data_IF_245463195697
#
_entry.id   IF_245463195697
#
_cell.length_a   1.000
_cell.length_b   1.000
_cell.length_c   1.000
_cell.angle_alpha   90.00
_cell.angle_beta   90.00
_cell.angle_gamma   90.00
#
_symmetry.space_group_name_H-M   'P 1'
#
loop_
_entity.id
_entity.type
_entity.pdbx_description
1 polymer ?
#
# COMPACT_ATOMS: atom_id res chain seq x y z
N UNK A 1 -10.59 16.69 20.41
CA UNK A 1 -9.92 17.69 19.84
C UNK A 1 -9.51 17.41 18.53
N UNK A 2 -9.90 17.08 17.45
CA UNK A 2 -9.81 16.66 16.20
C UNK A 2 -8.38 18.14 15.43
N UNK A 3 -7.89 17.56 15.40
CA UNK A 3 -6.71 18.37 14.42
C UNK A 3 -7.71 18.26 13.29
N UNK A 4 -7.82 19.41 12.92
CA UNK A 4 -7.95 19.98 10.72
C UNK A 4 -6.33 19.45 10.51
N UNK A 5 -6.14 19.21 9.30
CA UNK A 5 -5.37 18.80 8.59
C UNK A 5 -5.39 20.56 8.07
N UNK A 6 -4.46 21.52 8.17
CA UNK A 6 -4.61 23.15 7.86
C UNK A 6 -4.44 22.37 5.90
N UNK A 7 -5.45 22.68 5.68
CA UNK A 7 -5.24 22.66 4.12
C UNK A 7 -4.59 23.70 3.33
N UNK A 8 -2.97 23.43 3.24
CA UNK A 8 -1.93 23.95 2.75
C UNK A 8 -2.53 24.20 1.29
N UNK A 9 -1.77 25.30 0.42
CA UNK A 9 -2.17 25.58 -1.12
C UNK A 9 -2.16 24.40 -2.04
N UNK A 10 -3.38 23.80 -2.28
CA UNK A 10 -2.99 22.39 -3.11
C UNK A 10 -1.93 22.67 -3.90
N UNK A 11 -1.03 21.87 -3.70
CA UNK A 11 0.14 21.58 -4.74
C UNK A 11 -0.49 20.94 -6.10
N UNK A 12 -0.13 21.22 -7.60
CA UNK A 12 -0.35 20.91 -8.76
C UNK A 12 -0.52 18.82 -8.54
N UNK A 13 -1.62 18.54 -8.58
CA UNK A 13 -2.06 17.32 -9.18
C UNK A 13 -2.96 16.95 -10.37
N UNK A 14 -3.41 15.75 -10.96
CA UNK A 14 -3.64 15.38 -12.14
C UNK A 14 -2.55 15.98 -13.18
N UNK A 15 -1.81 16.01 -13.24
CA UNK A 15 -0.58 16.44 -14.36
C UNK A 15 0.46 15.61 -15.26
N UNK A 16 0.19 15.54 -16.47
CA UNK A 16 1.44 15.07 -17.09
C UNK A 16 1.99 16.09 -17.65
N UNK A 17 3.45 15.87 -17.02
CA UNK A 17 4.58 16.84 -17.30
C UNK A 17 5.16 16.07 -18.73
N UNK A 18 5.29 17.05 -19.78
CA UNK A 18 6.42 16.28 -20.72
C UNK A 18 7.85 17.21 -20.72
N UNK A 19 8.68 16.08 -20.16
CA UNK A 19 10.02 16.84 -19.72
C UNK A 19 10.97 15.74 -19.62
N UNK A 20 12.41 16.21 -19.25
CA UNK A 20 13.16 15.31 -18.31
C UNK A 20 13.28 15.26 -16.93
N UNK A 21 13.31 13.71 -16.24
CA UNK A 21 12.75 13.31 -15.12
C UNK A 21 13.39 14.36 -14.14
N UNK A 22 15.00 14.53 -14.04
CA UNK A 22 15.85 15.36 -13.14
C UNK A 22 15.46 16.93 -13.25
N UNK A 23 15.29 17.62 -14.63
CA UNK A 23 14.64 18.78 -14.56
C UNK A 23 13.43 19.21 -13.85
N UNK A 24 12.42 18.48 -14.49
CA UNK A 24 11.14 18.70 -13.65
C UNK A 24 10.66 18.05 -12.46
N UNK A 25 11.93 17.07 -11.82
CA UNK A 25 11.50 16.70 -10.40
C UNK A 25 11.87 18.26 -9.39
N UNK A 26 13.42 18.95 -10.13
CA UNK A 26 13.80 20.12 -9.50
C UNK A 26 12.97 21.33 -9.41
N UNK A 27 12.21 21.13 -10.28
CA UNK A 27 10.74 22.54 -9.78
C UNK A 27 9.74 22.10 -9.29
N UNK A 28 9.52 20.68 -9.10
CA UNK A 28 8.78 20.29 -7.86
C UNK A 28 8.90 20.96 -6.32
N UNK A 29 8.30 21.30 -5.60
CA UNK A 29 8.37 21.67 -4.26
C UNK A 29 8.87 20.64 -3.68
N UNK A 30 9.44 20.63 -2.70
CA UNK A 30 10.39 20.05 -1.65
C UNK A 30 9.09 19.61 -0.65
N UNK A 31 8.86 18.12 0.13
CA UNK A 31 7.78 18.22 0.92
C UNK A 31 6.70 17.84 0.66
N UNK A 32 6.04 17.90 -1.03
CA UNK A 32 5.11 17.80 -1.91
C UNK A 32 4.39 16.56 -2.07
N UNK A 33 4.87 15.49 -1.86
CA UNK A 33 4.58 14.22 -2.42
C UNK A 33 4.36 12.93 -1.54
N UNK A 34 3.05 12.29 -1.59
CA UNK A 34 3.14 11.40 -0.20
C UNK A 34 3.70 9.99 -0.38
N UNK A 35 3.58 9.87 -2.09
CA UNK A 35 3.88 8.35 -2.90
C UNK A 35 4.94 8.80 -4.20
N UNK A 36 6.05 8.27 -3.86
CA UNK A 36 6.46 8.10 -5.28
C UNK A 36 6.60 6.48 -5.52
N UNK A 37 5.83 6.27 -7.04
CA UNK A 37 6.21 5.03 -8.06
C UNK A 37 7.26 5.07 -8.59
N UNK A 38 8.42 4.50 -9.22
CA UNK A 38 9.23 4.66 -9.93
C UNK A 38 9.53 3.24 -11.55
N UNK A 39 9.87 3.26 -12.25
CA UNK A 39 9.69 2.56 -13.09
C UNK A 39 11.32 2.75 -13.84
N UNK A 40 12.32 2.99 -13.61
CA UNK A 40 13.35 3.82 -14.09
C UNK A 40 14.02 3.08 -14.91
N UNK A 41 14.49 3.29 -15.99
CA UNK A 41 15.55 2.76 -16.99
C UNK A 41 16.04 1.58 -16.30
N UNK A 42 16.36 0.50 -17.26
CA UNK A 42 16.94 -0.90 -16.65
C UNK A 42 18.41 -1.11 -17.02
N UNK A 43 19.08 -0.58 -17.88
CA UNK A 43 20.15 -0.24 -18.98
C UNK A 43 20.06 -1.79 -19.07
N UNK A 44 19.23 -2.16 -19.82
CA UNK A 44 19.30 -2.99 -20.33
C UNK A 44 20.95 -4.10 -21.40
N UNK A 45 21.37 -2.92 -21.80
CA UNK A 45 22.61 -3.36 -22.89
C UNK A 45 22.37 -4.76 -23.25
N UNK A 46 21.20 -4.77 -24.07
CA UNK A 46 21.16 -5.31 -25.38
C UNK A 46 21.86 -5.40 -26.24
N UNK A 47 22.86 -6.10 -26.79
CA UNK A 47 23.94 -6.17 -27.69
C UNK A 47 23.49 -6.88 -29.05
N UNK A 48 22.52 -6.16 -30.01
CA UNK A 48 22.36 -6.97 -31.05
C UNK A 48 20.33 -7.74 -31.49
N UNK A 49 19.91 -7.96 -32.17
CA UNK A 49 18.30 -8.44 -32.42
C UNK A 49 18.38 -9.81 -31.77
N UNK A 50 16.83 -9.67 -30.91
CA UNK A 50 16.57 -10.84 -30.19
C UNK A 50 15.43 -11.07 -31.52
N UNK A 51 15.46 -12.53 -31.68
CA UNK A 51 15.25 -13.36 -32.51
C UNK A 51 14.50 -14.86 -31.85
N UNK A 52 13.28 -15.01 -32.00
CA UNK A 52 12.18 -16.05 -31.85
C UNK A 52 12.55 -17.29 -32.38
N UNK A 53 12.17 -18.44 -32.20
CA UNK A 53 12.80 -19.87 -32.76
C UNK A 53 12.45 -19.58 -34.03
N UNK A 54 11.40 -19.08 -34.35
CA UNK A 54 10.76 -18.83 -36.04
C UNK A 54 11.62 -17.51 -36.50
N UNK A 55 12.77 -17.32 -35.97
CA UNK A 55 12.92 -16.41 -37.04
C UNK A 55 12.33 -14.64 -36.95
N UNK A 56 11.51 -14.53 -35.72
CA UNK A 56 10.54 -13.44 -35.94
C UNK A 56 11.21 -12.89 -35.26
N UNK A 57 11.33 -11.59 -35.28
CA UNK A 57 12.00 -10.13 -34.49
C UNK A 57 11.64 -9.97 -33.37
N UNK A 58 11.81 -9.85 -32.32
CA UNK A 58 11.14 -9.83 -31.05
C UNK A 58 11.19 -8.37 -30.35
N UNK A 59 10.37 -7.35 -30.41
CA UNK A 59 10.11 -5.94 -30.01
C UNK A 59 10.52 -5.83 -28.68
N UNK A 60 12.12 -5.57 -28.80
CA UNK A 60 12.51 -5.56 -27.50
C UNK A 60 12.55 -3.71 -27.02
N UNK A 61 13.14 -3.56 -25.93
CA UNK A 61 13.86 -2.67 -25.62
C UNK A 61 14.84 -1.97 -25.96
N UNK A 62 14.82 -1.65 -27.36
CA UNK A 62 16.01 -0.84 -27.88
C UNK A 62 16.03 1.25 -27.68
N UNK A 63 15.60 1.22 -27.38
CA UNK A 63 15.14 3.05 -27.40
C UNK A 63 16.61 3.15 -26.34
N UNK A 64 16.52 4.57 -26.80
CA UNK A 64 17.87 5.55 -26.49
C UNK A 64 17.83 6.11 -24.95
N UNK A 65 16.48 5.92 -24.35
CA UNK A 65 16.24 6.29 -23.05
C UNK A 65 17.12 4.90 -22.05
N UNK A 66 17.01 3.97 -22.34
CA UNK A 66 17.91 2.85 -21.77
C UNK A 66 19.38 2.92 -21.91
N UNK A 67 19.58 3.20 -22.63
CA UNK A 67 21.38 3.27 -22.66
C UNK A 67 22.29 4.02 -22.60
N UNK A 68 23.18 3.47 -21.61
CA UNK A 68 24.38 4.30 -21.09
C UNK A 68 25.39 4.06 -21.07
N UNK A 69 26.56 4.99 -20.90
CA UNK A 69 27.85 4.85 -21.96
C UNK A 69 28.25 3.80 -20.86
N UNK A 70 28.18 3.94 -19.33
CA UNK A 70 28.64 3.04 -18.65
C UNK A 70 27.90 2.94 -17.52
N UNK A 71 28.41 1.88 -16.77
CA UNK A 71 27.49 1.66 -14.73
C UNK A 71 27.45 3.11 -14.08
N UNK A 72 28.67 3.27 -14.70
CA UNK A 72 29.16 4.55 -13.61
C UNK A 72 27.85 6.03 -13.61
N UNK A 73 27.97 6.23 -15.22
CA UNK A 73 26.80 6.95 -16.00
C UNK A 73 25.61 6.70 -15.05
N UNK A 74 25.17 5.57 -15.29
CA UNK A 74 23.81 4.85 -14.76
C UNK A 74 23.90 5.11 -13.23
N UNK A 75 25.15 5.10 -12.51
CA UNK A 75 24.65 5.10 -10.94
C UNK A 75 24.73 6.37 -10.56
N UNK A 76 25.39 7.47 -11.43
CA UNK A 76 25.16 8.54 -11.00
C UNK A 76 23.74 9.44 -11.41
N UNK A 77 23.05 8.98 -12.81
CA UNK A 77 21.71 9.18 -12.87
C UNK A 77 21.02 8.47 -12.12
N UNK A 78 20.87 7.71 -10.87
CA UNK A 78 20.11 6.69 -10.32
C UNK A 78 19.97 7.78 -8.90
N UNK A 79 21.32 7.57 -9.04
CA UNK A 79 21.29 8.57 -7.65
C UNK A 79 21.09 10.37 -7.86
N UNK A 80 21.09 10.98 -8.78
CA UNK A 80 20.24 12.10 -9.10
C UNK A 80 18.86 12.19 -8.85
N UNK A 81 18.36 11.31 -9.17
CA UNK A 81 16.75 10.99 -9.41
C UNK A 81 16.54 11.05 -8.29
N UNK A 82 17.01 9.83 -7.89
CA UNK A 82 16.39 8.99 -6.33
C UNK A 82 17.15 10.31 -5.22
N UNK A 83 17.60 11.28 -5.96
CA UNK A 83 18.07 12.32 -4.40
C UNK A 83 16.65 13.38 -4.46
N UNK A 84 16.11 13.98 -5.98
CA UNK A 84 15.29 14.80 -6.33
C UNK A 84 13.95 14.35 -5.51
N UNK A 85 13.83 12.62 -6.19
CA UNK A 85 12.32 11.93 -5.45
C UNK A 85 12.75 12.24 -3.11
N UNK A 86 13.88 11.92 -2.98
CA UNK A 86 13.81 12.10 -1.73
C UNK A 86 13.19 13.49 -1.12
N UNK A 87 13.96 14.49 -1.45
CA UNK A 87 13.90 15.77 -1.43
C UNK A 87 11.83 16.15 -1.72
N UNK A 88 11.67 15.62 -2.87
CA UNK A 88 9.99 16.06 -2.58
C UNK A 88 8.94 15.62 -2.05
N UNK A 89 9.68 14.17 -1.46
CA UNK A 89 8.82 13.41 -0.62
C UNK A 89 8.62 14.02 1.07
N UNK A 90 7.58 13.85 0.56
CA UNK A 90 6.95 14.70 2.05
C UNK A 90 8.06 13.14 3.61
N UNK A 91 8.32 13.75 4.56
CA UNK A 91 8.78 13.18 5.84
C UNK A 91 8.30 12.10 6.32
N UNK A 92 7.44 11.67 5.97
CA UNK A 92 6.43 10.44 6.32
C UNK A 92 5.87 9.76 4.44
N UNK A 93 6.10 10.37 3.60
CA UNK A 93 6.04 9.75 2.47
C UNK A 93 6.87 8.22 2.24
N UNK A 94 6.05 7.40 1.00
CA UNK A 94 6.85 6.61 1.21
C UNK A 94 7.58 6.37 -0.90
N UNK A 95 8.59 5.52 -0.97
CA UNK A 95 8.95 5.51 -2.26
C UNK A 95 8.72 3.92 -2.33
N UNK A 96 8.38 3.62 -3.78
CA UNK A 96 8.37 2.36 -4.70
C UNK A 96 9.24 2.71 -6.03
N UNK A 97 10.18 1.23 -5.98
CA UNK A 97 11.06 1.58 -6.97
C UNK A 97 11.19 0.42 -7.51
N UNK A 98 10.92 -0.48 -8.49
CA UNK A 98 10.60 -1.46 -9.54
C UNK A 98 12.11 -1.85 -10.22
N UNK A 99 12.48 -2.99 -10.47
CA UNK A 99 13.75 -3.05 -11.56
C UNK A 99 13.71 -4.81 -11.73
N UNK A 100 14.74 -4.95 -12.56
CA UNK A 100 15.29 -6.41 -12.49
C UNK A 100 16.55 -6.76 -12.22
N UNK A 101 17.01 -7.87 -12.30
CA UNK A 101 18.51 -8.10 -11.80
C UNK A 101 20.00 -7.45 -12.61
N UNK A 102 19.17 -6.70 -13.90
CA UNK A 102 19.88 -5.72 -14.32
C UNK A 102 20.53 -4.17 -13.46
N UNK A 103 19.42 -4.06 -12.98
CA UNK A 103 19.41 -2.56 -12.13
C UNK A 103 19.47 -2.62 -10.95
N UNK A 104 18.50 -3.46 -10.08
CA UNK A 104 17.84 -3.87 -8.82
C UNK A 104 18.78 -3.41 -7.75
N UNK A 105 19.71 -4.08 -7.94
CA UNK A 105 20.97 -4.26 -6.50
C UNK A 105 22.02 -2.69 -7.00
N UNK A 106 21.67 -1.90 -7.75
CA UNK A 106 22.61 -0.35 -7.95
C UNK A 106 21.73 0.09 -6.98
N UNK A 107 20.19 0.29 -7.76
CA UNK A 107 19.61 1.10 -7.19
C UNK A 107 19.06 0.73 -6.00
N UNK A 108 19.37 -0.08 -5.07
CA UNK A 108 19.38 -0.72 -3.67
C UNK A 108 19.93 0.06 -3.12
N UNK A 109 21.58 -0.10 -3.23
CA UNK A 109 22.74 0.55 -2.84
C UNK A 109 22.34 1.81 -2.73
N UNK A 110 22.05 2.86 -4.03
CA UNK A 110 21.65 3.86 -4.25
C UNK A 110 20.75 4.79 -2.99
N UNK A 111 19.91 3.94 -3.25
CA UNK A 111 18.81 4.13 -1.95
C UNK A 111 19.73 4.26 -0.71
N UNK A 112 20.13 3.24 -0.59
CA UNK A 112 21.15 3.16 1.15
C UNK A 112 21.98 4.22 1.35
N UNK A 113 22.46 4.61 0.29
CA UNK A 113 23.67 5.53 0.34
C UNK A 113 23.04 7.41 0.63
N UNK A 114 22.18 6.80 -0.06
CA UNK A 114 21.05 8.50 -0.16
C UNK A 114 20.66 8.76 1.33
N UNK A 115 20.45 7.23 2.43
CA UNK A 115 19.72 7.31 3.77
C UNK A 115 18.50 7.00 3.19
N UNK A 116 18.19 6.38 2.68
CA UNK A 116 16.53 5.71 2.59
C UNK A 116 16.30 4.80 3.49
N UNK A 117 15.18 4.69 4.08
CA UNK A 117 15.28 3.54 5.06
C UNK A 117 14.24 2.54 4.32
N UNK A 118 15.03 0.78 4.08
CA UNK A 118 14.37 0.26 3.16
C UNK A 118 13.43 -0.77 3.97
N UNK A 119 12.34 -0.75 4.18
CA UNK A 119 11.10 -1.10 4.95
C UNK A 119 11.01 -2.62 4.44
N UNK A 120 10.81 -3.31 3.16
CA UNK A 120 11.04 -4.31 2.32
C UNK A 120 11.72 -4.41 0.59
N UNK A 121 11.89 -5.31 0.21
CA UNK A 121 11.61 -6.23 -1.24
C UNK A 121 10.75 -6.29 -1.24
N UNK A 122 9.80 -6.92 -2.40
CA UNK A 122 8.83 -7.53 -2.86
C UNK A 122 9.02 -8.19 -4.17
N UNK A 123 8.89 -9.41 -4.18
CA UNK A 123 8.95 -10.35 -5.22
C UNK A 123 7.70 -10.06 -6.24
N UNK A 124 7.83 -9.70 -7.75
CA UNK A 124 6.45 -9.56 -8.42
C UNK A 124 6.90 -11.03 -9.09
N UNK A 125 5.89 -12.19 -9.24
CA UNK A 125 6.36 -13.37 -9.92
C UNK A 125 5.65 -13.21 -10.70
N UNK A 126 5.69 -13.36 -12.13
CA UNK A 126 5.13 -12.86 -13.06
C UNK A 126 4.55 -14.52 -13.61
N UNK A 127 3.06 -14.52 -13.97
CA UNK A 127 2.37 -15.95 -14.08
C UNK A 127 2.96 -16.36 -15.45
N UNK A 128 2.99 -15.38 -16.46
CA UNK A 128 3.57 -15.86 -18.18
C UNK A 128 4.26 -14.67 -18.52
N UNK A 129 5.59 -15.20 -17.87
CA UNK A 129 6.87 -14.34 -18.36
C UNK A 129 7.28 -14.42 -19.66
N UNK A 130 7.75 -13.60 -20.17
CA UNK A 130 8.45 -14.37 -21.45
C UNK A 130 9.50 -15.10 -21.64
N UNK A 131 9.83 -16.44 -22.31
CA UNK A 131 10.54 -17.51 -22.36
C UNK A 131 12.22 -16.85 -22.67
N UNK A 132 13.05 -17.50 -22.09
CA UNK A 132 14.02 -17.30 -22.75
C UNK A 132 14.61 -18.22 -24.04
N UNK A 133 14.92 -16.96 -25.27
CA UNK A 133 14.75 -18.08 -26.54
C UNK A 133 15.96 -18.46 -27.11
N UNK A 134 16.82 -18.09 -26.49
CA UNK A 134 18.38 -18.68 -26.58
C UNK A 134 18.58 -19.90 -25.75
N UNK A 135 17.74 -20.33 -24.63
CA UNK A 135 17.89 -21.35 -23.87
C UNK A 135 19.09 -21.40 -23.12
N UNK A 136 19.92 -20.53 -23.34
CA UNK A 136 21.12 -20.32 -22.26
C UNK A 136 21.19 -19.54 -20.98
N UNK A 137 20.27 -19.09 -20.83
CA UNK A 137 19.66 -18.90 -19.04
C UNK A 137 18.25 -19.15 -18.35
N UNK A 138 18.00 -19.23 -17.61
CA UNK A 138 16.48 -19.08 -16.46
C UNK A 138 15.80 -18.30 -17.53
N UNK A 139 14.20 -18.87 -17.55
CA UNK A 139 13.30 -17.79 -17.78
C UNK A 139 13.91 -16.57 -16.33
N UNK A 140 13.15 -14.66 -16.93
CA UNK A 140 13.29 -13.93 -15.98
C UNK A 140 11.59 -13.74 -15.70
N UNK A 141 11.57 -14.45 -14.69
CA UNK A 141 10.27 -14.53 -14.05
C UNK A 141 9.52 -13.61 -12.59
N UNK A 142 10.26 -13.26 -12.49
CA UNK A 142 10.47 -12.10 -11.65
C UNK A 142 10.66 -10.55 -12.05
N UNK A 143 10.25 -9.62 -11.28
CA UNK A 143 11.13 -8.14 -11.05
C UNK A 143 10.92 -7.64 -9.36
N UNK A 144 11.73 -7.16 -8.82
CA UNK A 144 11.84 -6.71 -7.35
C UNK A 144 11.57 -5.67 -7.31
N UNK A 145 10.65 -4.95 -6.15
CA UNK A 145 10.48 -3.60 -5.86
C UNK A 145 11.02 -3.37 -4.55
N UNK A 146 11.74 -2.73 -4.54
CA UNK A 146 11.84 -1.53 -3.10
C UNK A 146 11.23 -0.89 -2.27
N UNK A 147 10.94 -1.27 -1.38
CA UNK A 147 9.53 -0.45 -0.55
C UNK A 147 10.78 0.42 0.30
N UNK A 148 10.65 1.73 0.43
CA UNK A 148 11.35 2.54 1.36
C UNK A 148 10.93 4.29 1.86
N UNK A 149 11.46 4.58 2.89
CA UNK A 149 10.93 5.99 3.41
C UNK A 149 12.03 6.91 3.52
N UNK A 150 12.23 8.22 3.50
CA UNK A 150 12.93 9.12 3.53
C UNK A 150 13.75 8.70 4.94
N UNK A 151 13.36 8.08 6.21
CA UNK A 151 13.89 8.10 7.08
C UNK A 151 13.41 6.82 8.00
N UNK A 152 14.56 6.44 8.90
CA UNK A 152 13.57 5.22 9.97
C UNK A 152 12.71 5.85 11.04
N UNK A 153 12.54 7.37 10.97
CA UNK A 153 11.96 8.33 12.17
C UNK A 153 10.52 8.07 11.04
N UNK A 154 10.00 8.05 9.78
CA UNK A 154 8.99 7.85 8.79
C UNK A 154 7.53 7.42 9.30
N UNK A 155 6.61 8.20 9.71
CA UNK A 155 5.33 7.07 9.96
C UNK A 155 4.99 6.65 9.11
N UNK A 156 5.36 6.47 8.03
CA UNK A 156 4.82 6.57 6.38
C UNK A 156 3.19 5.46 6.53
N UNK A 157 2.09 5.99 5.43
CA UNK A 157 0.83 4.80 5.35
C UNK A 157 1.14 3.69 4.74
N UNK A 158 0.73 2.76 5.71
CA UNK A 158 1.01 1.02 5.48
C UNK A 158 -1.02 1.06 5.83
N UNK A 159 -2.14 0.83 5.08
CA UNK A 159 -3.36 0.25 5.05
C UNK A 159 -3.21 -1.13 4.95
N UNK A 160 -2.57 -1.75 6.41
CA UNK A 160 -2.64 -3.17 6.59
C UNK A 160 -3.97 -4.04 6.51
N UNK A 161 -4.99 -3.34 6.94
CA UNK A 161 -6.39 -3.68 7.03
C UNK A 161 -7.11 -4.13 5.68
N UNK A 162 -6.77 -3.28 4.87
CA UNK A 162 -7.07 -3.19 3.43
C UNK A 162 -6.47 -3.91 2.57
N UNK A 163 -5.09 -4.07 2.36
CA UNK A 163 -4.51 -5.27 2.43
C UNK A 163 -4.51 -7.04 2.63
N UNK A 164 -5.18 -7.10 4.34
CA UNK A 164 -5.31 -7.98 4.57
C UNK A 164 -6.93 -8.64 3.96
N UNK A 165 -7.53 -7.33 3.73
CA UNK A 165 -9.15 -7.85 3.25
C UNK A 165 -9.05 -8.64 1.76
N UNK A 166 -8.01 -7.85 1.14
CA UNK A 166 -7.57 -8.43 -0.18
C UNK A 166 -7.20 -9.01 -0.40
N UNK A 167 -6.45 -9.84 0.81
CA UNK A 167 -5.69 -11.17 0.92
C UNK A 167 -6.83 -12.39 1.73
N UNK A 168 -7.79 -12.68 1.70
CA UNK A 168 -9.04 -13.68 2.51
C UNK A 168 -8.12 -13.77 3.96
N UNK A 169 -8.56 -12.53 4.66
CA UNK A 169 -7.89 -11.87 6.11
C UNK A 169 -6.87 -12.54 6.77
N UNK A 170 -5.92 -12.66 5.22
CA UNK A 170 -4.10 -13.02 5.76
C UNK A 170 -3.45 -11.69 5.65
N UNK A 171 -2.13 -11.94 6.55
CA UNK A 171 -1.46 -10.87 6.31
C UNK A 171 -0.54 -10.94 4.62
N UNK A 172 -1.00 -9.69 3.91
CA UNK A 172 -0.31 -9.80 2.67
C UNK A 172 1.19 -9.95 2.31
N UNK A 173 1.65 -10.96 1.74
CA UNK A 173 3.23 -11.46 1.60
C UNK A 173 3.82 -10.48 0.60
N UNK A 174 5.71 -10.34 0.94
CA UNK A 174 6.17 -9.86 0.31
C UNK A 174 6.25 -10.48 -1.33
N UNK A 175 5.94 -12.02 -1.61
CA UNK A 175 5.87 -12.28 -3.34
C UNK A 175 4.86 -12.34 -3.65
N UNK A 176 4.40 -11.60 -4.43
CA UNK A 176 3.14 -11.32 -5.40
C UNK A 176 3.25 -11.51 -7.04
N UNK A 177 2.15 -12.32 -7.16
CA UNK A 177 1.72 -12.83 -8.32
C UNK A 177 1.06 -12.13 -8.82
N UNK A 178 1.37 -11.76 -10.48
CA UNK A 178 0.67 -11.01 -11.24
C UNK A 178 1.04 -11.37 -12.69
N UNK A 179 -0.01 -11.64 -13.84
CA UNK A 179 0.56 -11.51 -15.15
C UNK A 179 1.38 -10.02 -15.46
N UNK A 180 2.20 -10.54 -16.55
CA UNK A 180 2.62 -9.09 -17.34
C UNK A 180 1.02 -8.32 -17.96
N UNK A 181 1.41 -7.29 -18.24
CA UNK A 181 0.59 -6.10 -18.81
C UNK A 181 0.31 -7.12 -20.31
N UNK A 182 -0.84 -7.64 -20.66
CA UNK A 182 -1.23 -7.99 -21.80
C UNK A 182 -2.85 -7.97 -22.05
N UNK A 183 -3.24 -8.33 -23.32
CA UNK A 183 -4.86 -8.42 -24.12
C UNK A 183 -5.27 -6.76 -24.01
N UNK A 184 -6.99 -6.42 -23.35
CA UNK A 184 -7.39 -4.72 -23.25
C UNK A 184 -6.43 -4.18 -22.70
N UNK A 185 -5.94 -4.30 -21.45
CA UNK A 185 -4.89 -3.48 -21.08
C UNK A 185 -4.13 -3.05 -21.47
N UNK A 186 -3.22 -3.91 -22.23
CA UNK A 186 -1.92 -3.09 -23.16
C UNK A 186 -2.44 -2.31 -23.84
N UNK A 187 -2.12 -0.94 -24.05
CA UNK A 187 -1.99 0.03 -24.72
C UNK A 187 -1.66 -0.42 -26.44
N UNK A 188 -2.38 0.10 -27.39
CA UNK A 188 -2.08 0.19 -28.69
C UNK A 188 -1.90 1.25 -29.21
N UNK A 189 -0.67 1.42 -30.37
CA UNK A 189 -0.70 2.44 -31.35
C UNK A 189 -1.81 2.60 -32.42
N UNK A 190 -2.08 3.90 -32.97
CA UNK A 190 -3.24 4.02 -34.19
C UNK A 190 -2.80 2.64 -35.28
N UNK A 191 -1.74 1.86 -35.17
CA UNK A 191 -1.78 0.82 -36.10
C UNK A 191 -1.65 -0.43 -35.40
N UNK A 192 -2.24 -0.86 -34.22
CA UNK A 192 -2.38 -1.51 -33.63
C UNK A 192 -1.09 -2.91 -32.64
N UNK A 193 -0.14 -1.86 -33.12
CA UNK A 193 1.49 -2.57 -32.14
C UNK A 193 1.21 -1.99 -30.85
N UNK A 194 2.16 -2.43 -29.74
CA UNK A 194 2.25 -1.97 -28.84
C UNK A 194 2.33 -0.30 -28.85
N UNK A 195 1.88 0.40 -27.63
CA UNK A 195 2.18 2.00 -27.30
C UNK A 195 3.73 1.97 -26.66
N UNK A 196 3.11 0.78 -25.84
CA UNK A 196 4.78 0.81 -24.64
C UNK A 196 5.25 -0.41 -24.36
N UNK A 197 7.30 -0.34 -25.02
CA UNK A 197 7.17 -1.86 -24.43
C UNK A 197 7.14 -2.77 -23.23
N UNK A 198 7.23 -1.66 -22.03
CA UNK A 198 7.87 -2.36 -20.74
C UNK A 198 6.10 -1.45 -19.38
N UNK A 199 5.31 -1.79 -20.53
CA UNK A 199 3.93 -1.17 -19.51
C UNK A 199 3.91 -2.09 -18.45
N UNK A 200 3.64 -1.47 -17.02
CA UNK A 200 3.07 -2.31 -16.01
C UNK A 200 1.79 -2.35 -16.21
N UNK A 201 1.20 -3.48 -15.11
CA UNK A 201 -0.02 -4.06 -14.71
C UNK A 201 -0.49 -3.44 -13.98
N UNK A 202 -1.95 -2.69 -14.04
CA UNK A 202 -2.34 -2.26 -12.92
C UNK A 202 -2.74 -2.22 -11.75
N UNK A 203 -3.20 -3.90 -11.81
CA UNK A 203 -3.37 -4.80 -10.60
C UNK A 203 -1.89 -4.22 -9.88
N UNK A 204 -0.40 -4.58 -10.24
CA UNK A 204 0.53 -3.99 -9.28
C UNK A 204 0.59 -2.57 -8.85
N UNK A 205 -0.20 -1.58 -9.48
CA UNK A 205 0.15 -0.29 -9.22
C UNK A 205 -1.23 -0.27 -8.33
N UNK A 206 -1.99 -0.88 -8.59
CA UNK A 206 -3.57 -0.68 -7.64
C UNK A 206 -2.89 -1.06 -6.17
N UNK A 207 -2.56 -2.37 -5.92
CA UNK A 207 -1.60 -2.91 -4.38
C UNK A 207 -0.50 -2.14 -4.37
N UNK A 208 0.77 -1.00 -5.02
CA UNK A 208 1.17 0.09 -4.35
C UNK A 208 0.74 1.10 -3.70
N UNK A 209 -0.14 1.66 -4.48
CA UNK A 209 -0.74 2.79 -4.12
C UNK A 209 -1.97 2.62 -3.21
N UNK A 210 -2.62 1.57 -2.99
CA UNK A 210 -3.51 1.67 -1.93
C UNK A 210 -2.82 0.89 -0.53
N UNK A 211 -1.50 0.13 -0.32
CA UNK A 211 -0.60 -0.03 0.02
C UNK A 211 -0.28 1.31 1.20
N UNK A 212 0.09 2.13 0.58
CA UNK A 212 1.14 2.93 0.92
C UNK A 212 0.96 4.50 0.32
N UNK A 213 -0.76 4.96 0.68
CA UNK A 213 -1.63 5.89 0.04
C UNK A 213 -2.89 6.23 0.65
N UNK A 214 -3.13 7.09 1.17
CA UNK A 214 -5.05 7.53 1.06
C UNK A 214 -5.41 8.28 -0.09
N UNK A 215 -7.18 8.33 -0.25
CA UNK A 215 -7.45 9.21 -0.50
C UNK A 215 -6.99 10.87 -0.84
N UNK A 216 -6.89 11.80 -1.72
CA UNK A 216 -6.04 13.00 -2.00
C UNK A 216 -4.59 12.90 -1.76
N UNK A 217 -4.05 11.84 -1.75
CA UNK A 217 -2.76 11.89 -1.32
C UNK A 217 -1.97 12.16 -2.71
N UNK A 218 -1.00 12.61 -2.93
CA UNK A 218 -0.46 12.78 -4.00
C UNK A 218 0.50 11.86 -4.47
N UNK A 219 0.68 11.03 -5.37
CA UNK A 219 1.45 10.23 -6.57
C UNK A 219 2.30 10.15 -7.08
N UNK A 220 3.67 10.45 -7.37
CA UNK A 220 4.34 11.01 -8.12
C UNK A 220 5.03 9.86 -9.44
N UNK A 221 5.07 9.93 -10.13
CA UNK A 221 5.77 8.90 -11.13
C UNK A 221 6.63 9.72 -12.09
N UNK A 222 8.45 9.18 -11.65
CA UNK A 222 8.93 10.23 -12.52
C UNK A 222 9.68 9.39 -14.03
N UNK A 223 9.07 8.59 -14.00
CA UNK A 223 9.00 7.56 -15.51
C UNK A 223 7.66 7.19 -15.99
N UNK A 224 6.71 8.12 -16.42
CA UNK A 224 5.98 7.85 -16.70
C UNK A 224 4.94 6.70 -17.64
N UNK A 225 6.12 6.87 -18.53
CA UNK A 225 5.61 5.70 -19.86
C UNK A 225 3.93 6.41 -20.23
N UNK A 226 3.46 5.33 -20.60
CA UNK A 226 1.92 5.48 -20.92
C UNK A 226 0.50 5.68 -19.81
N UNK A 227 1.23 6.10 -18.58
CA UNK A 227 0.32 6.34 -17.33
C UNK A 227 -0.22 5.58 -17.10
N UNK A 228 0.13 4.25 -16.43
CA UNK A 228 -0.35 3.17 -15.57
C UNK A 228 -0.35 3.82 -14.30
N UNK A 229 0.47 4.34 -13.52
CA UNK A 229 0.36 4.90 -12.21
C UNK A 229 -0.09 5.81 -11.96
N UNK A 230 -0.66 6.99 -13.36
CA UNK A 230 -1.55 8.33 -12.97
C UNK A 230 -3.41 7.52 -12.92
N UNK A 231 -3.35 6.56 -13.95
CA UNK A 231 -4.73 5.98 -14.32
C UNK A 231 -5.15 4.97 -13.03
N UNK A 232 -4.03 4.74 -12.33
CA UNK A 232 -4.78 4.19 -10.96
C UNK A 232 -4.77 4.71 -9.82
N UNK A 233 -4.12 5.60 -9.69
CA UNK A 233 -4.30 6.77 -8.65
C UNK A 233 -5.32 7.86 -8.81
N UNK A 234 -5.75 7.93 -10.12
CA UNK A 234 -7.08 8.84 -10.42
C UNK A 234 -8.06 7.65 -10.13
N UNK A 235 -8.22 6.53 -10.64
CA UNK A 235 -9.15 5.60 -9.87
C UNK A 235 -9.71 5.26 -8.35
N UNK A 236 -7.95 5.00 -8.35
CA UNK A 236 -8.22 5.53 -6.45
C UNK A 236 -8.37 6.66 -5.64
N UNK A 237 -9.14 7.68 -6.34
CA UNK A 237 -9.03 9.14 -5.62
C UNK A 237 -7.84 9.82 -5.58
N UNK A 238 -6.49 9.01 -5.49
CA UNK A 238 -5.25 9.72 -5.40
C UNK A 238 -5.13 11.13 -6.23
N UNK A 239 -4.84 12.02 -6.28
CA UNK A 239 -3.98 12.78 -7.23
C UNK A 239 -2.64 12.28 -7.97
N UNK A 240 -1.99 12.93 -8.89
CA UNK A 240 -1.02 12.61 -9.17
C UNK A 240 -0.25 13.29 -10.02
N UNK A 241 1.56 13.29 -10.29
CA UNK A 241 1.79 13.93 -10.59
C UNK A 241 3.04 12.96 -12.10
N UNK A 242 2.48 12.88 -13.42
CA UNK A 242 3.81 12.00 -14.09
C UNK A 242 4.89 12.68 -14.68
N UNK A 243 6.04 12.59 -15.00
CA UNK A 243 6.68 13.09 -15.99
C UNK A 243 7.16 12.05 -17.01
N UNK A 244 7.42 12.23 -17.95
CA UNK A 244 7.63 11.34 -19.17
C UNK A 244 8.29 12.75 -20.32
N UNK A 245 9.22 11.81 -20.79
CA UNK A 245 10.43 12.95 -21.58
C UNK A 245 9.78 12.45 -23.30
N UNK A 246 9.23 10.89 -23.87
CA UNK A 246 8.60 11.54 -24.83
C UNK A 246 7.00 11.94 -25.10
N UNK A 247 7.31 12.51 -25.99
CA UNK A 247 5.71 13.42 -26.34
C UNK A 247 4.47 12.21 -26.56
N UNK A 248 5.15 11.57 -27.45
CA UNK A 248 3.96 10.48 -27.79
C UNK A 248 3.72 9.74 -26.77
N UNK A 249 4.48 8.90 -25.91
CA UNK A 249 3.61 8.53 -24.51
C UNK A 249 3.18 9.42 -23.25
N UNK A 250 3.66 10.33 -23.47
CA UNK A 250 3.17 11.39 -22.80
C UNK A 250 1.62 11.60 -22.80
N UNK A 251 0.72 11.99 -24.55
CA UNK A 251 -0.20 11.93 -25.32
C UNK A 251 -1.17 10.84 -24.77
N UNK A 252 -0.66 9.64 -24.85
CA UNK A 252 -1.22 8.07 -25.04
C UNK A 252 -1.65 8.22 -23.12
N UNK A 253 -0.90 8.47 -22.57
CA UNK A 253 -1.19 8.50 -21.05
C UNK A 253 -2.60 9.67 -20.69
N UNK A 254 -2.48 10.76 -21.19
CA UNK A 254 -3.19 12.02 -20.91
C UNK A 254 -4.40 11.33 -21.54
N UNK A 255 -4.61 10.79 -22.83
CA UNK A 255 -6.09 9.96 -23.40
C UNK A 255 -6.37 8.95 -22.39
N UNK A 256 -5.75 8.09 -22.36
CA UNK A 256 -5.53 6.88 -21.20
C UNK A 256 -6.71 7.42 -19.84
N UNK A 257 -6.12 8.29 -19.44
CA UNK A 257 -6.17 9.01 -17.97
C UNK A 257 -7.71 9.73 -17.78
N UNK A 258 -7.74 10.63 -19.23
CA UNK A 258 -8.75 11.12 -19.44
C UNK A 258 -10.49 10.22 -19.71
N UNK A 259 -10.24 9.28 -19.63
CA UNK A 259 -11.08 8.22 -19.98
C UNK A 259 -11.53 7.48 -18.13
N UNK A 260 -10.44 7.65 -17.33
CA UNK A 260 -10.74 7.17 -16.04
C UNK A 260 -11.48 7.70 -15.06
N UNK A 261 -12.55 7.00 -14.81
CA UNK A 261 -13.52 8.03 -14.27
C UNK A 261 -13.13 7.48 -12.38
N UNK A 262 -13.07 8.51 -11.82
CA UNK A 262 -12.41 8.02 -10.05
C UNK A 262 -13.87 7.10 -9.34
N UNK A 263 -13.39 6.22 -8.52
CA UNK A 263 -14.42 5.25 -7.75
C UNK A 263 -14.84 6.31 -6.89
N UNK A 264 -16.61 6.27 -6.51
CA UNK A 264 -17.35 6.61 -5.17
C UNK A 264 -16.35 6.46 -3.96
N UNK A 265 -16.82 8.24 -2.78
CA UNK A 265 -16.08 7.94 -1.93
C UNK A 265 -16.20 6.61 -1.16
N UNK A 266 -17.53 6.08 -0.73
CA UNK A 266 -17.83 4.91 -0.60
C UNK A 266 -17.37 4.22 -0.52
N UNK A 267 -16.77 3.86 -2.00
CA UNK A 267 -15.81 2.70 -2.16
C UNK A 267 -14.46 2.79 -2.11
N UNK A 268 -14.19 3.95 -1.80
CA UNK A 268 -12.50 4.17 -1.59
C UNK A 268 -11.98 4.36 0.29
N UNK A 269 -13.51 4.13 0.83
CA UNK A 269 -13.27 3.91 2.48
C UNK A 269 -12.28 2.51 2.52
N UNK A 270 -11.26 2.79 3.32
CA UNK A 270 -10.00 1.73 3.84
C UNK A 270 -10.65 1.24 5.06
N UNK A 271 -10.47 0.08 5.27
CA UNK A 271 -10.30 0.06 7.03
C UNK A 271 -9.53 0.32 7.73
N UNK A 272 -10.22 0.95 8.69
CA UNK A 272 -9.05 1.32 9.67
C UNK A 272 -8.30 0.47 10.26
N UNK A 273 -6.96 0.49 10.86
CA UNK A 273 -6.64 -0.25 11.70
C UNK A 273 -6.88 -0.44 13.09
N UNK A 274 -7.48 -1.61 13.54
CA UNK A 274 -8.11 -1.67 15.12
C UNK A 274 -7.19 -1.04 15.93
N UNK A 275 -5.87 -0.99 15.41
CA UNK A 275 -4.75 -0.49 16.22
C UNK A 275 -5.00 1.36 16.68
N UNK A 276 -5.25 1.90 15.74
CA UNK A 276 -5.72 3.08 15.74
C UNK A 276 -6.82 4.13 16.22
N UNK A 277 -7.98 2.52 16.51
CA UNK A 277 -8.72 3.17 18.05
C UNK A 277 -8.81 3.25 18.83
N UNK A 278 -9.24 4.51 19.92
CA UNK A 278 -8.95 4.83 21.19
C UNK A 278 -9.40 3.69 21.69
N UNK A 279 -8.08 2.89 22.87
CA UNK A 279 -8.15 1.66 23.24
C UNK A 279 -9.01 2.02 24.64
N UNK A 280 -10.46 1.32 24.55
CA UNK A 280 -11.47 1.44 25.79
C UNK A 280 -10.75 -0.06 26.43
N UNK A 281 -9.90 0.39 27.75
CA UNK A 281 -10.04 -1.37 28.53
C UNK A 281 -11.28 -1.18 29.21
N UNK A 282 -11.20 -3.00 29.87
CA UNK A 282 -12.15 -3.59 30.48
C UNK A 282 -12.90 -2.63 31.78
N UNK A 283 -11.91 -2.02 32.41
CA UNK A 283 -11.71 -1.51 33.78
C UNK A 283 -12.67 -0.55 33.35
N UNK A 284 -12.72 0.25 32.42
CA UNK A 284 -13.39 1.54 31.91
C UNK A 284 -14.91 1.13 31.60
N UNK A 285 -15.38 0.03 31.00
CA UNK A 285 -16.80 -0.56 31.13
C UNK A 285 -17.35 -0.90 32.56
N UNK A 286 -16.57 -1.26 33.21
CA UNK A 286 -17.09 -0.94 34.92
C UNK A 286 -17.34 0.06 35.48
N UNK A 287 -15.85 1.07 35.59
CA UNK A 287 -16.47 2.61 35.82
C UNK A 287 -17.76 2.98 34.84
N UNK A 288 -17.80 2.98 33.99
CA UNK A 288 -18.79 3.24 33.52
C UNK A 288 -20.12 2.85 33.56
N UNK A 289 -20.54 1.79 34.64
CA UNK A 289 -21.99 1.06 35.07
C UNK A 289 -22.52 0.17 34.09
N UNK A 290 -21.55 0.22 32.98
CA UNK A 290 -22.27 -0.49 31.69
C UNK A 290 -22.12 -2.11 32.17
N UNK A 291 -21.30 -2.80 32.63
CA UNK A 291 -21.24 -3.69 33.68
C UNK A 291 -21.00 -3.60 34.90
N UNK A 292 -21.66 -3.95 35.88
CA UNK A 292 -21.87 -4.07 37.37
C UNK A 292 -20.85 -5.10 38.55
N UNK A 293 -19.91 -4.57 39.28
CA UNK A 293 -18.91 -5.15 39.49
C UNK A 293 -20.24 -6.91 40.71
N UNK A 294 -19.87 -7.89 40.66
CA UNK A 294 -20.49 -9.19 41.03
C UNK A 294 -21.09 -9.27 39.69
N UNK A 295 -21.10 -8.92 38.23
CA UNK A 295 -21.90 -9.39 37.11
C UNK A 295 -20.70 -10.83 37.14
N UNK A 296 -21.38 -11.37 36.23
CA UNK A 296 -20.60 -13.58 36.44
C UNK A 296 -20.82 -12.89 34.42
N UNK A 297 -19.66 -13.23 33.87
CA UNK A 297 -19.41 -13.61 32.86
C UNK A 297 -18.95 -15.00 32.39
N UNK A 298 -19.64 -15.26 30.98
CA UNK A 298 -18.93 -17.29 30.74
C UNK A 298 -18.41 -17.35 29.77
N UNK A 299 -17.58 -18.32 29.45
CA UNK A 299 -17.41 -18.75 28.47
C UNK A 299 -18.33 -18.97 26.96
N UNK A 300 -17.80 -19.09 25.77
CA UNK A 300 -19.06 -19.39 24.30
C UNK A 300 -19.73 -20.66 24.78
N UNK A 301 -19.62 -21.30 25.84
CA UNK A 301 -20.12 -23.05 25.98
C UNK A 301 -20.98 -22.76 27.06
N UNK A 302 -21.37 -21.48 28.25
CA UNK A 302 -21.41 -21.14 29.47
C UNK A 302 -21.04 -22.83 30.16
N UNK A 303 -20.09 -23.20 30.30
CA UNK A 303 -19.72 -24.00 31.00
C UNK A 303 -18.46 -23.42 32.28
N UNK A 304 -17.86 -22.42 31.79
CA UNK A 304 -17.23 -21.43 33.03
C UNK A 304 -17.92 -19.88 33.28
N UNK A 305 -18.15 -19.65 34.38
CA UNK A 305 -18.12 -18.13 34.91
C UNK A 305 -17.33 -17.77 35.47
N UNK A 306 -17.29 -16.23 35.16
CA UNK A 306 -15.95 -15.28 35.95
C UNK A 306 -17.03 -14.65 36.37
N UNK A 307 -16.62 -14.21 37.91
CA UNK A 307 -17.23 -12.74 38.34
C UNK A 307 -16.61 -11.54 38.29
N UNK A 308 -17.02 -10.22 37.86
CA UNK A 308 -16.68 -9.19 37.35
C UNK A 308 -15.92 -8.11 39.07
N UNK A 309 -15.19 -7.83 39.43
CA UNK A 309 -14.57 -7.17 40.09
C UNK A 309 -14.70 -5.56 39.84
N UNK A 310 -14.78 -5.02 41.55
CA UNK A 310 -15.10 -3.49 41.10
C UNK A 310 -13.70 -2.84 40.33
N UNK A 311 -12.28 -3.90 40.73
CA UNK A 311 -11.71 -2.84 40.30
C UNK A 311 -10.99 -3.58 38.76
N UNK A 312 -11.83 -4.06 37.86
CA UNK A 312 -11.82 -4.79 36.52
C UNK A 312 -11.29 -5.93 36.30
N UNK A 313 -10.90 -6.56 36.80
CA UNK A 313 -10.73 -8.24 37.06
C UNK A 313 -11.55 -8.85 37.01
N UNK A 314 -11.19 -9.83 36.86
CA UNK A 314 -12.14 -11.28 36.84
C UNK A 314 -11.82 -12.26 37.95
N UNK A 315 -12.80 -13.06 38.59
CA UNK A 315 -12.33 -13.85 39.41
C UNK A 315 -13.36 -14.90 39.40
N UNK A 316 -12.91 -16.47 39.07
CA UNK A 316 -12.76 -18.11 38.96
C UNK A 316 -12.28 -18.96 39.90
N UNK A 317 -13.29 -19.01 40.43
CA UNK A 317 -12.45 -20.36 41.56
C UNK A 317 -10.94 -20.16 42.38
N UNK A 318 -11.18 -18.85 42.64
CA UNK A 318 -9.82 -18.33 43.75
C UNK A 318 -8.57 -17.94 43.15
N UNK A 319 -8.95 -17.73 41.50
CA UNK A 319 -7.81 -16.94 40.98
C UNK A 319 -8.51 -15.99 40.53
N UNK A 320 -7.70 -14.48 40.47
CA UNK A 320 -8.01 -13.61 39.58
C UNK A 320 -6.99 -12.99 38.95
N UNK A 321 -7.33 -11.92 37.68
CA UNK A 321 -6.81 -11.51 36.60
C UNK A 321 -7.48 -10.32 35.91
N UNK A 322 -6.88 -10.04 35.02
CA UNK A 322 -7.82 -9.14 33.30
C UNK A 322 -8.17 -10.22 32.77
N UNK A 323 -9.00 -9.83 32.15
CA UNK A 323 -9.75 -10.65 31.23
C UNK A 323 -9.42 -11.10 30.23
N UNK A 324 -7.94 -10.79 29.59
CA UNK A 324 -7.12 -12.00 29.09
C UNK A 324 -6.23 -12.92 30.02
N UNK A 325 -5.87 -12.72 30.91
CA UNK A 325 -4.98 -13.50 31.60
C UNK A 325 -5.86 -14.45 32.20
N UNK A 326 -7.03 -14.49 33.27
CA UNK A 326 -7.88 -15.21 33.26
C UNK A 326 -8.49 -15.90 32.19
N UNK A 327 -9.02 -15.44 31.15
CA UNK A 327 -9.14 -16.33 30.02
C UNK A 327 -8.54 -17.37 29.42
N UNK A 328 -7.16 -16.90 29.76
CA UNK A 328 -6.10 -17.85 29.17
C UNK A 328 -5.36 -19.09 29.59
N UNK A 329 -5.98 -18.55 31.04
CA UNK A 329 -5.59 -19.84 32.15
C UNK A 329 -6.63 -20.82 32.14
N UNK A 330 -8.41 -20.25 32.00
CA UNK A 330 -9.21 -21.56 32.00
C UNK A 330 -9.31 -22.09 30.97
N UNK A 331 -8.50 -21.46 30.18
CA UNK A 331 -8.11 -22.33 28.43
C UNK A 331 -7.15 -23.18 28.60
N UNK A 332 -5.91 -22.95 29.57
CA UNK A 332 -4.75 -23.51 29.59
C UNK A 332 -4.25 -23.04 28.43
N UNK A 333 -4.23 -22.29 27.97
CA UNK A 333 -3.49 -21.25 26.52
C UNK A 333 -2.44 -20.42 27.23
N UNK A 334 -1.52 -20.00 26.64
CA UNK A 334 -0.80 -18.95 27.17
C UNK A 334 -1.07 -17.63 26.58
N UNK A 335 -2.19 -17.29 25.88
CA UNK A 335 -2.85 -15.97 25.42
C UNK A 335 -3.89 -16.23 25.19
N UNK A 336 -5.16 -15.26 25.39
CA UNK A 336 -6.43 -15.17 24.85
C UNK A 336 -6.83 -13.29 24.80
N UNK A 337 -7.72 -13.79 23.57
CA UNK A 337 -8.46 -12.27 23.65
C UNK A 337 -9.54 -12.24 24.19
N UNK A 338 -9.50 -11.90 25.79
CA UNK A 338 -10.67 -12.04 26.30
C UNK A 338 -11.67 -11.07 25.84
N UNK A 339 -11.61 -10.22 25.58
CA UNK A 339 -12.70 -9.52 24.74
C UNK A 339 -13.77 -10.05 23.88
N UNK A 340 -13.41 -10.95 23.37
CA UNK A 340 -14.06 -12.52 22.28
C UNK A 340 -14.53 -13.58 23.23
N UNK A 341 -13.36 -13.90 24.11
CA UNK A 341 -13.86 -14.96 24.65
C UNK A 341 -14.97 -15.02 26.04
N UNK A 342 -14.62 -14.10 26.62
CA UNK A 342 -16.07 -13.53 27.74
C UNK A 342 -17.45 -13.49 27.13
N UNK A 343 -18.14 -13.45 27.18
CA UNK A 343 -19.65 -13.31 27.22
C UNK A 343 -20.04 -13.00 28.73
N UNK A 344 -21.26 -12.01 28.39
CA UNK A 344 -22.43 -11.40 29.41
C UNK A 344 -23.95 -12.07 28.30
N UNK A 345 -24.64 -12.36 29.53
CA UNK A 345 -26.15 -12.41 29.51
C UNK A 345 -26.91 -11.56 29.33
N UNK A 346 -27.65 -11.42 28.44
CA UNK A 346 -28.84 -10.36 27.62
C UNK A 346 -30.09 -11.40 27.46
N UNK A 347 -31.01 -10.85 28.21
CA UNK A 347 -32.51 -11.94 27.96
C UNK A 347 -32.41 -13.03 27.45
N UNK A 348 -31.60 -13.91 28.12
CA UNK A 348 -31.18 -15.01 27.82
C UNK A 348 -30.16 -15.34 26.75
N UNK A 349 -29.79 -14.83 26.26
CA UNK A 349 -28.43 -14.48 25.12
C UNK A 349 -27.04 -14.59 25.64
N UNK A 350 -26.06 -15.21 25.22
CA UNK A 350 -25.04 -14.92 25.20
C UNK A 350 -24.51 -13.84 23.93
N UNK A 351 -24.00 -12.83 24.82
CA UNK A 351 -23.46 -11.86 23.58
C UNK A 351 -21.66 -11.59 24.08
N UNK A 352 -20.64 -11.63 23.37
CA UNK A 352 -19.40 -10.86 23.48
C UNK A 352 -18.98 -10.17 24.26
N UNK A 353 -17.90 -9.97 25.29
CA UNK A 353 -18.12 -8.44 25.80
C UNK A 353 -17.80 -7.11 25.15
N UNK A 354 -16.97 -8.08 24.04
CA UNK A 354 -16.59 -6.61 23.45
C UNK A 354 -17.90 -5.83 22.37
N UNK A 355 -18.98 -5.83 22.19
CA UNK A 355 -20.08 -5.47 22.37
C UNK A 355 -20.58 -3.99 23.11
N UNK A 356 -19.96 -4.38 24.60
CA UNK A 356 -19.60 -3.35 25.51
C UNK A 356 -18.82 -2.22 25.13
N UNK A 357 -17.83 -2.54 24.48
CA UNK A 357 -16.68 -1.29 24.11
C UNK A 357 -17.23 -0.40 23.20
N UNK A 358 -18.09 -1.25 22.64
CA UNK A 358 -18.41 -0.02 21.33
C UNK A 358 -19.34 1.26 22.38
N UNK A 359 -20.52 0.40 22.99
CA UNK A 359 -21.14 1.66 24.05
C UNK A 359 -20.56 2.33 24.99
N UNK A 360 -19.32 1.86 25.25
CA UNK A 360 -18.57 2.89 26.41
C UNK A 360 -17.82 4.08 24.85
N UNK A 361 -17.59 3.13 24.09
CA UNK A 361 -16.78 4.39 23.20
C UNK A 361 -18.07 5.41 22.70
N UNK A 362 -18.90 4.90 22.84
CA UNK A 362 -20.11 5.97 22.56
C UNK A 362 -20.47 7.48 23.42
N UNK A 363 -20.63 6.77 24.62
CA UNK A 363 -20.50 7.72 26.20
C UNK A 363 -19.70 8.43 26.55
N UNK A 364 -17.98 7.72 25.93
CA UNK A 364 -17.02 9.02 25.91
C UNK A 364 -16.94 9.81 24.74
N UNK A 365 -17.72 9.90 23.72
CA UNK A 365 -17.37 10.46 22.47
C UNK A 365 -16.73 9.94 21.78
N UNK A 366 -15.79 9.00 21.99
CA UNK A 366 -14.91 8.34 21.25
C UNK A 366 -15.34 7.73 19.47
N UNK A 367 -16.58 7.86 19.87
CA UNK A 367 -16.82 6.88 18.37
C UNK A 367 -17.53 7.85 17.42
N UNK A 368 -17.43 7.85 16.41
CA UNK A 368 -17.81 8.76 15.31
C UNK A 368 -19.00 8.68 14.58
N UNK A 369 -19.82 9.42 14.72
CA UNK A 369 -21.39 9.14 15.09
C UNK A 369 -21.40 8.34 13.54
N UNK A 370 -22.00 7.33 13.35
CA UNK A 370 -22.79 7.14 11.66
C UNK A 370 -23.42 7.83 11.05
N UNK A 371 -22.71 8.70 10.05
CA UNK A 371 -23.06 9.66 8.81
C UNK A 371 -24.87 8.93 8.85
N UNK A 372 -25.48 9.26 8.98
CA UNK A 372 -27.03 8.93 9.13
C UNK A 372 -27.14 9.70 7.40
N UNK A 373 -27.41 8.53 6.44
CA UNK A 373 -27.81 8.66 5.02
C UNK A 373 -29.28 9.11 5.52
N UNK A 374 -28.86 10.55 4.82
CA UNK A 374 -29.87 11.73 4.70
C UNK A 374 -30.52 10.95 3.66
N UNK A 375 -31.64 10.18 3.89
CA UNK A 375 -33.19 9.65 2.58
C UNK A 375 -33.80 11.07 2.28
N UNK A 376 -33.48 11.43 1.04
CA UNK A 376 -34.93 12.11 0.59
C UNK A 376 -34.47 11.54 -0.65
#
# INVERSE_FOLDING_TARGET
MGMRRCSGPRGPGDVVIVGDCLDELRRLPSQSVDLVFADPPYNLQLDGELLRPNNTRVDGVDDDWDKFASFADYDQFSRDWLAECRRVLKPDGALWVIGSYHNIFRLGTALQDLGFWILNDIVWRKVNPMPNFRGRRFTNAHETLIWATPSQKSRYTFNYESLKALNDDLQMRSDWLFPICAGPERLKDGKGRKAHPTQKPEALLHRVILASSNADDVVLDPFFGTGTTGAVAKRLGRRFIGIERDPVYAKAARERIAQIEPLPASALETQRSKRSEPRVPFGTIVELGILSPGSQLFDPKAAISAEVKADGTLAHRGRQGSIHRLGAEVQGKSACNGWTFWHFKDRGRLHPIDVLRDKAKRQLGLAELPTLLAAE
#
